data_IF_272855263732
#
_entry.id   IF_272855263732
#
_cell.length_a   1.000
_cell.length_b   1.000
_cell.length_c   1.000
_cell.angle_alpha   90.00
_cell.angle_beta   90.00
_cell.angle_gamma   90.00
#
_symmetry.space_group_name_H-M   'P 1'
#
loop_
_entity.id
_entity.type
_entity.pdbx_description
1 polymer ?
#
# COMPACT_ATOMS: atom_id res chain seq x y z
N UNK A 1 -7.42 -1.74 -12.31
CA UNK A 1 -7.09 -2.41 -13.42
C UNK A 1 -7.25 -3.80 -13.15
N UNK A 2 -6.00 -4.63 -12.57
CA UNK A 2 -5.95 -6.27 -12.68
C UNK A 2 -7.21 -6.76 -11.79
N UNK A 3 -7.90 -6.41 -10.95
CA UNK A 3 -9.62 -7.33 -11.26
C UNK A 3 -10.06 -6.95 -11.94
N UNK A 4 -10.18 -5.55 -12.63
CA UNK A 4 -11.66 -5.64 -13.22
C UNK A 4 -11.33 -6.75 -14.65
N UNK A 5 -9.82 -6.69 -15.38
CA UNK A 5 -9.44 -7.98 -16.03
C UNK A 5 -9.88 -9.43 -15.52
N UNK A 6 -9.59 -9.71 -14.29
CA UNK A 6 -9.50 -10.79 -14.11
C UNK A 6 -11.27 -11.16 -13.50
N UNK A 7 -11.98 -10.10 -13.04
CA UNK A 7 -13.45 -10.60 -13.05
C UNK A 7 -14.53 -10.17 -13.97
N UNK A 8 -14.15 -9.55 -14.74
CA UNK A 8 -15.03 -8.48 -16.01
C UNK A 8 -15.92 -7.86 -15.54
N UNK A 9 -15.49 -7.53 -14.00
CA UNK A 9 -16.52 -5.73 -13.72
C UNK A 9 -15.61 -4.55 -14.24
N UNK A 10 -16.91 -3.97 -14.89
CA UNK A 10 -16.03 -2.37 -15.22
C UNK A 10 -15.60 -1.53 -14.36
N UNK A 11 -14.32 -1.21 -14.88
CA UNK A 11 -13.57 -0.67 -14.12
C UNK A 11 -13.89 0.49 -13.35
N UNK A 12 -14.82 1.83 -13.95
CA UNK A 12 -15.49 2.86 -13.85
C UNK A 12 -16.16 2.38 -12.39
N UNK A 13 -16.95 0.92 -12.66
CA UNK A 13 -17.62 0.88 -10.95
C UNK A 13 -16.77 0.54 -10.37
N UNK A 14 -16.22 -0.43 -10.33
CA UNK A 14 -14.80 -0.31 -9.42
C UNK A 14 -14.40 0.82 -9.08
N UNK A 15 -14.04 1.52 -9.41
CA UNK A 15 -13.15 3.27 -8.74
C UNK A 15 -14.50 3.68 -8.03
N UNK A 16 -15.76 3.46 -8.44
CA UNK A 16 -17.07 4.46 -7.79
C UNK A 16 -17.13 3.31 -6.47
N UNK A 17 -17.38 2.19 -6.78
CA UNK A 17 -17.47 1.54 -4.90
C UNK A 17 -16.19 1.89 -4.66
N UNK A 18 -15.00 1.58 -5.03
CA UNK A 18 -13.92 1.80 -3.76
C UNK A 18 -13.92 3.35 -3.08
N UNK A 19 -13.69 4.22 -4.28
CA UNK A 19 -13.92 5.36 -3.56
C UNK A 19 -14.78 5.82 -2.75
N UNK A 20 -16.16 5.53 -3.26
CA UNK A 20 -17.61 5.54 -2.03
C UNK A 20 -16.98 5.10 -0.61
N UNK A 21 -16.80 3.62 -0.78
CA UNK A 21 -16.03 2.85 1.13
C UNK A 21 -15.17 3.71 1.26
N UNK A 22 -13.95 4.19 0.83
CA UNK A 22 -13.10 4.87 1.22
C UNK A 22 -13.14 6.06 1.93
N UNK A 23 -14.33 7.12 1.20
CA UNK A 23 -14.80 8.03 1.32
C UNK A 23 -15.52 8.36 2.66
N UNK A 24 -16.37 6.97 3.31
CA UNK A 24 -16.78 6.21 4.29
C UNK A 24 -16.43 6.13 4.92
N UNK A 25 -15.02 5.22 5.27
CA UNK A 25 -13.92 4.79 6.36
C UNK A 25 -13.64 6.14 6.64
N UNK A 26 -13.14 7.21 5.81
CA UNK A 26 -12.53 8.42 6.79
C UNK A 26 -13.61 9.21 6.89
N UNK A 27 -14.62 8.59 7.09
CA UNK A 27 -15.79 10.45 7.75
C UNK A 27 -15.65 9.52 9.21
N UNK A 28 -14.94 8.17 9.53
CA UNK A 28 -15.03 7.87 10.90
C UNK A 28 -13.36 8.54 11.57
N UNK A 29 -12.46 8.95 10.98
CA UNK A 29 -11.30 9.49 11.03
C UNK A 29 -10.08 8.23 11.38
N UNK A 30 -9.68 8.53 12.41
CA UNK A 30 -8.23 7.71 12.71
C UNK A 30 -8.59 6.49 13.20
N UNK A 31 -9.91 6.21 13.72
CA UNK A 31 -10.54 5.35 14.69
C UNK A 31 -10.91 4.17 13.93
N UNK A 32 -10.77 4.31 12.48
CA UNK A 32 -11.95 3.48 10.95
C UNK A 32 -10.71 3.23 10.52
N UNK A 33 -9.72 3.99 10.03
CA UNK A 33 -8.05 3.64 9.90
C UNK A 33 -7.50 2.60 10.65
N UNK A 34 -7.05 2.90 12.04
CA UNK A 34 -6.70 2.01 12.85
C UNK A 34 -7.44 0.28 12.92
N UNK A 35 -8.83 0.33 12.51
CA UNK A 35 -9.35 -1.25 12.54
C UNK A 35 -9.25 -1.49 11.61
N UNK A 36 -9.43 -1.02 10.36
CA UNK A 36 -9.11 -1.39 8.90
C UNK A 36 -7.46 -1.80 8.74
N UNK A 37 -6.04 -0.97 9.56
CA UNK A 37 -5.17 -1.52 9.27
C UNK A 37 -4.88 -3.04 10.34
N UNK A 38 -5.49 -2.77 11.29
CA UNK A 38 -5.57 -3.92 12.33
C UNK A 38 -5.91 -5.44 11.42
N UNK A 39 -6.91 -5.47 10.60
CA UNK A 39 -7.05 -6.60 9.52
C UNK A 39 -6.02 -6.18 8.21
N UNK A 40 -5.96 -5.38 7.48
CA UNK A 40 -4.97 -5.33 6.30
C UNK A 40 -3.66 -5.65 6.22
N UNK A 41 -2.98 -5.03 7.62
CA UNK A 41 -1.26 -5.18 7.86
C UNK A 41 -1.37 -6.79 7.81
N UNK A 42 -1.53 -7.53 8.89
CA UNK A 42 -1.65 -9.15 9.39
C UNK A 42 -1.93 -10.05 7.94
N UNK A 43 -3.19 -9.37 7.13
CA UNK A 43 -3.60 -9.81 6.10
C UNK A 43 -2.64 -10.10 5.02
N UNK A 44 -1.96 -8.63 4.65
CA UNK A 44 -1.00 -8.49 3.41
C UNK A 44 0.25 -9.33 3.86
N UNK A 45 0.62 -9.50 5.12
CA UNK A 45 2.14 -9.81 5.54
C UNK A 45 1.79 -11.11 5.64
N UNK A 46 0.56 -11.81 5.60
CA UNK A 46 0.52 -13.36 5.37
C UNK A 46 0.52 -13.66 4.08
N UNK A 47 -0.41 -13.28 3.25
CA UNK A 47 -0.60 -13.66 2.17
C UNK A 47 0.83 -13.34 0.91
N UNK A 48 1.29 -11.82 1.11
CA UNK A 48 2.39 -11.60 0.72
C UNK A 48 3.53 -12.50 0.82
N UNK A 49 3.36 -13.18 2.39
CA UNK A 49 4.72 -14.52 2.72
C UNK A 49 4.59 -15.83 2.02
N UNK A 50 3.06 -15.63 1.84
CA UNK A 50 2.51 -17.11 1.47
C UNK A 50 3.28 -16.81 0.07
N UNK A 51 2.57 -15.92 -0.63
CA UNK A 51 3.20 -15.77 -2.32
C UNK A 51 4.38 -15.70 -2.51
N UNK A 52 5.43 -15.22 -1.47
CA UNK A 52 7.03 -15.32 -1.66
C UNK A 52 7.42 -16.65 -1.50
N UNK A 53 7.03 -17.43 -0.98
CA UNK A 53 7.19 -18.70 -0.81
C UNK A 53 7.11 -19.76 -2.01
N UNK A 54 5.86 -19.57 -2.31
CA UNK A 54 5.34 -20.42 -3.64
C UNK A 54 6.44 -19.87 -5.03
N UNK A 55 6.80 -18.24 -4.59
CA UNK A 55 7.63 -17.99 -6.02
C UNK A 55 9.06 -18.37 -5.66
N UNK A 56 9.76 -18.43 -4.12
CA UNK A 56 10.36 -19.22 -4.41
C UNK A 56 11.45 -20.59 -4.54
N UNK A 57 10.12 -21.68 -3.97
CA UNK A 57 9.44 -23.00 -4.16
C UNK A 57 9.53 -23.42 -5.62
N UNK A 58 9.05 -22.62 -6.67
CA UNK A 58 8.91 -22.47 -7.92
C UNK A 58 10.11 -22.12 -8.34
N UNK A 59 10.88 -21.67 -8.78
CA UNK A 59 12.27 -21.39 -8.87
C UNK A 59 13.57 -22.48 -8.63
N UNK A 60 13.04 -23.28 -7.63
CA UNK A 60 13.69 -24.57 -7.07
C UNK A 60 14.67 -23.68 -6.10
N UNK A 61 13.96 -22.95 -4.85
CA UNK A 61 14.41 -22.62 -3.59
C UNK A 61 15.38 -21.28 -3.70
N UNK A 62 15.87 -21.25 -2.84
CA UNK A 62 16.78 -19.28 -2.36
C UNK A 62 17.96 -19.00 -3.25
N UNK A 63 18.64 -20.24 -3.42
CA UNK A 63 19.71 -20.37 -4.37
C UNK A 63 19.92 -20.07 -5.30
N UNK A 64 19.10 -20.62 -6.55
CA UNK A 64 18.44 -20.40 -7.50
C UNK A 64 17.93 -18.92 -8.02
N UNK A 65 17.22 -18.40 -6.98
CA UNK A 65 16.66 -17.16 -6.61
C UNK A 65 17.68 -16.07 -6.93
N UNK A 66 18.40 -16.20 -6.20
CA UNK A 66 20.16 -15.48 -6.05
C UNK A 66 21.26 -15.71 -7.36
N UNK A 67 20.66 -16.42 -7.53
CA UNK A 67 21.86 -16.93 -8.34
C UNK A 67 20.51 -16.07 -10.41
N UNK A 68 19.47 -15.45 -10.31
CA UNK A 68 19.08 -15.05 -11.02
C UNK A 68 19.64 -13.51 -11.38
N UNK A 69 20.58 -13.36 -12.10
CA UNK A 69 21.15 -12.03 -12.53
C UNK A 69 20.04 -11.21 -13.35
N UNK A 70 20.41 -10.02 -12.58
CA UNK A 70 19.52 -8.72 -13.10
C UNK A 70 19.72 -8.74 -15.15
N UNK A 71 18.63 -8.12 -15.69
CA UNK A 71 19.43 -7.55 -17.20
C UNK A 71 19.89 -6.35 -17.17
N UNK A 72 19.36 -5.67 -16.20
CA UNK A 72 19.52 -4.17 -16.39
C UNK A 72 19.99 -4.32 -14.89
N UNK A 73 21.33 -4.06 -14.42
CA UNK A 73 21.82 -3.69 -12.50
C UNK A 73 21.80 -2.16 -13.04
N UNK A 74 20.87 -1.96 -10.95
CA UNK A 74 21.12 -0.25 -11.04
C UNK A 74 22.38 -0.24 -9.98
N UNK A 75 23.07 1.25 -10.44
CA UNK A 75 24.00 1.58 -10.06
C UNK A 75 23.40 2.21 -8.20
N UNK A 76 24.39 2.27 -7.66
CA UNK A 76 23.86 2.51 -6.05
C UNK A 76 23.18 3.83 -6.04
N UNK A 77 23.74 4.73 -6.45
CA UNK A 77 22.84 5.87 -6.64
C UNK A 77 21.28 6.04 -6.74
N UNK A 78 21.27 5.86 -8.10
CA UNK A 78 19.94 5.00 -9.05
C UNK A 78 18.69 4.41 -7.74
N UNK A 79 19.27 3.32 -6.93
CA UNK A 79 18.96 2.83 -6.13
C UNK A 79 18.26 3.36 -4.49
N UNK A 80 18.98 4.29 -4.36
CA UNK A 80 19.13 5.01 -3.14
C UNK A 80 18.14 5.65 -3.67
N UNK A 81 18.08 6.52 -4.71
CA UNK A 81 17.10 7.22 -5.34
C UNK A 81 15.96 6.92 -5.28
N UNK A 82 15.39 5.91 -5.60
CA UNK A 82 14.39 5.08 -6.03
C UNK A 82 13.68 4.69 -4.11
N UNK A 83 14.54 4.30 -3.86
CA UNK A 83 13.88 3.63 -2.18
C UNK A 83 13.75 4.58 -1.56
N UNK A 84 14.40 6.10 -1.47
CA UNK A 84 14.23 7.51 -0.71
C UNK A 84 12.94 7.67 -1.45
N UNK A 85 12.87 8.10 -2.89
CA UNK A 85 11.48 8.84 -3.65
C UNK A 85 9.95 7.91 -3.50
N UNK A 86 10.50 6.42 -2.96
CA UNK A 86 9.13 5.48 -2.97
C UNK A 86 8.39 5.81 -1.86
N UNK A 87 9.07 6.45 -0.90
CA UNK A 87 8.24 6.93 0.88
C UNK A 87 8.43 7.98 1.16
N UNK A 88 9.11 8.96 0.15
CA UNK A 88 9.71 10.31 1.24
C UNK A 88 7.97 11.46 1.20
N UNK A 89 7.29 10.72 0.49
CA UNK A 89 5.82 11.57 1.36
C UNK A 89 5.16 11.23 2.12
N UNK A 90 5.74 9.62 2.35
CA UNK A 90 4.82 9.17 4.03
C UNK A 90 5.93 9.58 5.00
N UNK A 91 7.06 10.47 4.75
CA UNK A 91 8.18 10.51 5.64
C UNK A 91 7.46 11.73 5.91
N UNK A 92 6.92 12.51 5.30
CA UNK A 92 6.41 14.23 5.67
C UNK A 92 4.73 13.88 6.27
N UNK A 93 4.18 12.48 6.47
CA UNK A 93 3.01 12.29 6.90
C UNK A 93 3.13 11.61 7.98
N UNK A 94 4.07 11.20 8.70
CA UNK A 94 4.42 10.61 9.69
C UNK A 94 4.10 11.20 11.28
N UNK A 95 4.36 12.36 11.32
CA UNK A 95 4.07 13.56 12.50
C UNK A 95 2.54 12.97 12.71
N UNK A 96 1.86 13.26 11.52
CA UNK A 96 -0.06 13.03 11.76
C UNK A 96 -0.16 12.09 12.40
N UNK A 97 0.54 10.72 12.50
CA UNK A 97 0.17 9.06 12.48
C UNK A 97 0.99 9.20 14.35
N UNK A 98 1.84 9.27 14.35
CA UNK A 98 2.75 9.33 15.55
C UNK A 98 2.51 10.08 16.22
N UNK A 99 1.51 11.54 16.36
CA UNK A 99 1.32 12.02 17.37
C UNK A 99 0.10 11.35 18.16
N UNK A 100 -0.45 10.38 18.26
CA UNK A 100 -1.14 9.61 18.92
C UNK A 100 -0.15 8.49 19.45
N UNK A 101 0.76 8.32 19.31
CA UNK A 101 2.55 7.97 20.19
C UNK A 101 2.14 8.18 21.76
N UNK A 102 2.24 7.64 23.21
CA UNK A 102 2.35 8.07 23.97
C UNK A 102 3.14 8.53 24.53
N UNK A 103 4.58 8.76 23.91
CA UNK A 103 6.02 9.76 24.30
C UNK A 103 6.76 9.76 22.91
N UNK A 104 7.74 9.88 23.01
CA UNK A 104 8.41 10.55 22.03
C UNK A 104 9.34 9.08 21.40
N UNK A 105 9.44 8.33 22.88
CA UNK A 105 10.29 6.82 22.33
C UNK A 105 9.22 6.00 21.60
N UNK A 106 8.03 6.05 22.08
CA UNK A 106 7.23 5.61 20.87
C UNK A 106 6.39 5.84 19.67
N UNK A 107 6.76 7.16 19.33
CA UNK A 107 6.38 7.80 18.32
C UNK A 107 7.55 7.18 17.32
N UNK A 108 9.06 7.27 17.66
CA UNK A 108 10.36 7.41 17.15
C UNK A 108 9.97 5.64 16.82
N UNK A 109 9.62 4.37 17.93
CA UNK A 109 9.73 3.18 17.58
C UNK A 109 8.55 2.63 16.39
N UNK A 110 6.93 3.50 16.51
CA UNK A 110 6.49 3.52 15.50
C UNK A 110 6.96 3.72 13.86
N UNK A 111 7.91 4.86 13.90
CA UNK A 111 8.18 5.55 12.85
C UNK A 111 9.41 4.13 12.59
N UNK A 112 10.17 3.69 13.08
CA UNK A 112 11.24 2.54 12.99
C UNK A 112 10.60 1.36 12.52
N UNK A 113 9.94 0.78 13.08
CA UNK A 113 8.64 -0.18 12.81
C UNK A 113 8.48 -0.33 11.52
N UNK A 114 7.70 1.10 10.84
CA UNK A 114 7.09 0.88 9.60
C UNK A 114 7.83 1.15 8.94
N UNK A 115 9.16 1.90 8.78
CA UNK A 115 9.37 2.43 7.82
C UNK A 115 10.69 1.43 7.46
N UNK A 116 11.74 0.67 8.33
CA UNK A 116 12.44 -0.39 8.45
C UNK A 116 11.61 -1.93 8.18
N UNK A 117 10.89 -1.97 8.94
CA UNK A 117 10.32 -3.32 8.97
C UNK A 117 9.09 -3.55 7.83
N UNK A 118 8.51 -2.90 7.59
CA UNK A 118 7.02 -2.51 6.47
C UNK A 118 7.98 -2.39 5.34
N UNK A 119 8.21 -1.30 4.52
CA UNK A 119 8.96 -0.99 3.59
C UNK A 119 9.72 -2.06 2.96
N UNK A 120 10.80 -2.59 3.91
CA UNK A 120 11.80 -3.48 3.74
C UNK A 120 10.78 -4.98 3.30
N UNK A 121 9.26 -4.97 4.46
CA UNK A 121 9.28 -6.41 3.24
C UNK A 121 8.47 -6.52 2.12
N UNK A 122 7.61 -4.94 1.61
CA UNK A 122 7.37 -5.02 0.43
C UNK A 122 8.60 -5.06 -0.66
N UNK A 123 9.57 -4.59 -0.34
CA UNK A 123 10.94 -4.61 -1.21
C UNK A 123 11.32 -6.01 -1.61
N UNK A 124 11.42 -6.81 -0.52
CA UNK A 124 11.14 -8.19 -0.30
C UNK A 124 10.14 -8.77 -1.58
N UNK A 125 9.01 -8.95 -0.67
CA UNK A 125 8.05 -9.27 -2.00
C UNK A 125 7.84 -8.77 -3.42
N UNK A 126 8.81 -7.25 -3.70
CA UNK A 126 8.48 -7.09 -4.80
C UNK A 126 10.28 -7.56 -5.77
N UNK A 127 11.31 -8.10 -5.16
CA UNK A 127 12.12 -8.08 -5.59
C UNK A 127 11.88 -10.09 -6.05
N UNK A 128 11.09 -10.76 -4.78
CA UNK A 128 10.81 -12.01 -5.33
C UNK A 128 10.10 -11.87 -6.47
N UNK A 129 9.35 -11.58 -6.35
CA UNK A 129 8.41 -11.48 -7.52
C UNK A 129 8.58 -11.07 -8.68
N UNK A 130 9.37 -10.05 -8.93
CA UNK A 130 10.28 -9.95 -9.83
C UNK A 130 11.05 -11.08 -10.91
N UNK A 131 12.25 -11.15 -9.51
CA UNK A 131 12.93 -12.57 -10.10
C UNK A 131 12.16 -13.63 -10.52
N UNK A 132 11.41 -14.65 -9.77
CA UNK A 132 10.45 -15.60 -9.99
C UNK A 132 9.79 -15.38 -11.10
N UNK A 133 9.02 -14.43 -10.96
CA UNK A 133 7.40 -14.32 -11.94
C UNK A 133 7.55 -13.68 -13.05
N UNK A 134 8.94 -12.03 -13.18
CA UNK A 134 8.98 -11.22 -14.03
C UNK A 134 8.08 -10.10 -13.53
N UNK A 135 7.54 -9.89 -12.83
CA UNK A 135 6.70 -9.06 -11.72
C UNK A 135 6.70 -8.39 -10.66
N UNK A 136 6.93 -7.61 -10.46
CA UNK A 136 7.11 -6.56 -9.15
C UNK A 136 5.85 -6.12 -7.88
N UNK A 137 4.66 -6.16 -8.64
CA UNK A 137 3.48 -6.12 -8.03
C UNK A 137 3.26 -7.51 -7.66
N UNK A 138 2.96 -7.30 -6.08
CA UNK A 138 2.30 -8.84 -5.74
C UNK A 138 1.21 -9.11 -5.78
N UNK A 139 0.50 -8.44 -6.23
CA UNK A 139 -1.44 -9.00 -7.00
C UNK A 139 -0.99 -9.21 -7.97
N UNK A 140 -0.02 -8.91 -9.20
CA UNK A 140 0.04 -9.55 -10.48
C UNK A 140 0.75 -10.64 -9.97
N UNK A 141 2.12 -11.05 -9.06
CA UNK A 141 2.99 -12.33 -9.13
C UNK A 141 1.57 -13.13 -8.29
N UNK A 142 0.61 -13.06 -7.80
CA UNK A 142 -0.40 -13.81 -7.03
C UNK A 142 -0.98 -13.95 -8.35
N UNK A 143 -1.85 -13.76 -9.05
CA UNK A 143 -2.58 -13.85 -9.83
C UNK A 143 -1.86 -14.85 -10.77
N UNK A 144 -0.76 -14.31 -11.03
CA UNK A 144 0.40 -15.35 -12.36
C UNK A 144 0.50 -16.96 -11.69
N UNK A 145 0.32 -16.69 -9.69
CA UNK A 145 0.37 -18.28 -9.05
C UNK A 145 -0.54 -18.79 -8.88
N UNK A 146 -1.84 -18.02 -9.89
CA UNK A 146 -3.53 -18.81 -9.46
C UNK A 146 -3.91 -18.28 -8.24
N UNK A 147 -3.52 -17.54 -7.37
CA UNK A 147 -4.32 -16.70 -6.40
C UNK A 147 -5.04 -15.87 -6.35
N UNK A 148 -5.72 -15.42 -7.00
CA UNK A 148 -7.03 -14.50 -7.63
C UNK A 148 -7.29 -14.16 -6.48
N UNK A 149 -8.02 -14.88 -5.49
CA UNK A 149 -8.91 -14.15 -4.33
C UNK A 149 -7.98 -13.42 -3.07
N UNK A 150 -6.75 -14.16 -2.80
CA UNK A 150 -5.87 -13.29 -1.97
C UNK A 150 -5.13 -12.53 -2.74
N UNK A 151 -4.76 -12.28 -4.20
CA UNK A 151 -4.39 -11.18 -4.84
C UNK A 151 -5.92 -9.91 -4.66
N UNK A 152 -7.10 -10.12 -5.00
CA UNK A 152 -7.97 -8.91 -4.53
C UNK A 152 -7.73 -8.67 -2.85
N UNK A 153 -7.81 -9.69 -2.22
CA UNK A 153 -7.99 -9.15 -0.82
C UNK A 153 -6.47 -8.51 -0.83
N UNK A 154 -5.40 -8.78 -1.13
CA UNK A 154 -4.06 -8.08 -0.77
C UNK A 154 -4.16 -6.39 -1.05
N UNK A 155 -4.40 -6.82 -2.92
CA UNK A 155 -4.73 -4.94 -3.56
C UNK A 155 -5.60 -4.91 -2.81
N UNK A 156 -6.85 -4.89 -2.43
CA UNK A 156 -8.03 -4.48 -2.05
C UNK A 156 -7.43 -3.02 -0.46
N UNK A 157 -7.04 -4.09 0.07
CA UNK A 157 -6.94 -3.91 1.71
C UNK A 157 -5.67 -2.83 1.70
N UNK A 158 -4.84 -3.07 0.56
CA UNK A 158 -3.48 -2.28 0.44
C UNK A 158 -3.90 -1.31 -0.23
N UNK A 159 -4.89 -0.91 -1.53
CA UNK A 159 -4.88 0.38 -2.01
C UNK A 159 -6.06 0.90 -1.31
N UNK A 160 -6.96 0.69 -0.24
CA UNK A 160 -7.74 0.99 0.63
C UNK A 160 -6.99 1.65 1.97
N UNK A 161 -6.45 1.42 2.50
CA UNK A 161 -5.45 1.73 3.64
C UNK A 161 -4.60 2.80 3.21
N UNK A 162 -3.96 2.62 1.66
CA UNK A 162 -2.76 3.98 1.39
C UNK A 162 -3.98 5.21 1.37
N UNK A 163 -5.20 4.73 0.54
CA UNK A 163 -5.82 6.12 -0.42
C UNK A 163 -6.43 6.40 0.96
N UNK A 164 -7.28 5.97 2.31
CA UNK A 164 -7.82 6.56 3.77
C UNK A 164 -6.72 7.33 4.27
N UNK A 165 -5.65 6.74 4.55
CA UNK A 165 -3.63 7.33 5.05
C UNK A 165 -3.99 8.89 4.62
N UNK A 166 -3.51 8.74 3.03
CA UNK A 166 -4.02 10.12 1.99
C UNK A 166 -4.63 10.93 2.03
N UNK A 167 -6.07 10.91 2.33
CA UNK A 167 -7.28 11.56 2.52
C UNK A 167 -7.22 12.46 3.72
N UNK A 168 -7.30 11.51 4.89
CA UNK A 168 -6.84 11.79 6.23
C UNK A 168 -5.78 12.84 6.46
N UNK A 169 -4.71 12.62 5.37
CA UNK A 169 -3.97 13.79 5.89
C UNK A 169 -3.97 14.99 5.06
N UNK A 170 -4.68 14.89 3.80
CA UNK A 170 -5.10 16.11 3.27
C UNK A 170 -6.24 16.45 3.61
N UNK A 171 -6.90 16.31 4.38
CA UNK A 171 -7.78 16.89 5.50
C UNK A 171 -6.96 17.51 6.29
N UNK A 172 -6.67 16.83 7.07
CA UNK A 172 -5.54 17.83 7.82
C UNK A 172 -4.60 19.01 7.25
N UNK A 173 -4.14 18.69 6.68
CA UNK A 173 -3.43 19.72 6.00
C UNK A 173 -4.44 21.19 5.58
N UNK A 174 -5.40 20.55 4.71
CA UNK A 174 -6.51 21.87 4.34
C UNK A 174 -7.17 22.90 5.15
N UNK A 175 -7.28 21.29 6.40
CA UNK A 175 -8.07 22.10 8.19
C UNK A 175 -7.34 23.30 8.45
N UNK A 176 -6.23 22.91 8.64
CA UNK A 176 -4.67 24.00 8.57
C UNK A 176 -4.73 25.31 8.14
N UNK A 177 -4.73 24.94 7.14
CA UNK A 177 -4.95 26.34 5.93
C UNK A 177 -6.75 27.07 6.24
N UNK A 178 -7.80 26.21 6.20
CA UNK A 178 -8.70 27.04 6.11
C UNK A 178 -9.43 27.16 6.98
N UNK A 179 -9.07 26.49 8.50
CA UNK A 179 -9.75 26.50 9.81
C UNK A 179 -11.52 25.61 9.66
N UNK A 180 -11.44 25.17 8.48
CA UNK A 180 -12.86 24.15 8.54
C UNK A 180 -12.69 22.94 9.12
N UNK A 181 -13.68 22.02 8.90
CA UNK A 181 -13.44 20.66 9.54
C UNK A 181 -12.46 19.53 8.99
N UNK A 182 -11.65 19.28 9.56
CA UNK A 182 -10.75 17.66 8.56
C UNK A 182 -11.59 17.02 8.00
N UNK A 183 -12.92 16.32 8.76
CA UNK A 183 -13.48 15.35 8.29
C UNK A 183 -14.25 15.67 7.04
N UNK A 184 -14.86 17.05 7.04
CA UNK A 184 -15.43 17.76 6.14
C UNK A 184 -14.94 17.77 4.65
N UNK A 185 -13.59 18.04 4.80
CA UNK A 185 -12.45 18.64 3.76
C UNK A 185 -11.72 16.84 3.51
N UNK A 186 -11.29 15.87 4.34
CA UNK A 186 -11.46 15.04 4.09
C UNK A 186 -12.74 13.70 3.35
N UNK A 187 -13.79 14.10 3.21
CA UNK A 187 -14.83 13.09 2.32
C UNK A 187 -15.20 14.09 1.30
N UNK A 188 -14.83 15.70 1.29
CA UNK A 188 -14.69 16.42 0.05
C UNK A 188 -13.50 15.75 -0.43
N UNK A 189 -12.14 16.24 -0.59
CA UNK A 189 -11.64 15.21 -1.07
C UNK A 189 -11.55 14.30 -1.78
N UNK A 190 -12.26 13.48 -0.61
CA UNK A 190 -12.41 12.17 -0.74
C UNK A 190 -13.31 11.65 -2.61
N UNK A 191 -14.31 12.14 -2.20
CA UNK A 191 -15.93 12.40 -3.47
C UNK A 191 -14.88 13.34 -4.74
N UNK A 192 -14.04 14.36 -4.71
CA UNK A 192 -13.60 15.11 -5.64
C UNK A 192 -12.16 13.78 -6.36
N UNK A 193 -12.01 12.88 -5.81
CA UNK A 193 -10.30 11.98 -6.06
C UNK A 193 -11.71 11.25 -6.86
N UNK A 194 -12.21 10.42 -6.43
CA UNK A 194 -13.26 9.73 -7.15
C UNK A 194 -13.80 10.17 -8.40
N UNK A 195 -14.20 11.29 -8.37
CA UNK A 195 -14.70 11.74 -9.78
C UNK A 195 -13.98 11.76 -10.68
N UNK A 196 -12.27 12.51 -10.00
CA UNK A 196 -11.31 12.95 -10.90
C UNK A 196 -10.64 11.17 -11.68
N UNK A 197 -10.46 9.99 -11.08
CA UNK A 197 -10.62 9.15 -11.46
C UNK A 197 -11.46 8.42 -12.18
N UNK A 198 -12.68 8.43 -12.52
CA UNK A 198 -14.02 8.86 -13.08
C UNK A 198 -13.70 9.00 -14.55
N UNK A 199 -12.55 10.11 -14.67
CA UNK A 199 -12.64 10.77 -15.84
C UNK A 199 -11.56 10.57 -16.70
#
# INVERSE_FOLDING_TARGET
IPVGKATGIDVNILIAVSGLLMTLTIFFGISALTVLSIIAVPAIVVLGSYSVWLAVSDVGGLDHLKAIVPQTPLNFSTALALVVGSFVSAGTLTADFVRFGRNAKGAVLIAMVAFFLGNSLMFIFGAAGAAAVGQADISDVMIAQGLLLPAIVVLGLNIWTTNDNALYASGLGFANITGLSSRTLSVANGIIGTLCALW
#
